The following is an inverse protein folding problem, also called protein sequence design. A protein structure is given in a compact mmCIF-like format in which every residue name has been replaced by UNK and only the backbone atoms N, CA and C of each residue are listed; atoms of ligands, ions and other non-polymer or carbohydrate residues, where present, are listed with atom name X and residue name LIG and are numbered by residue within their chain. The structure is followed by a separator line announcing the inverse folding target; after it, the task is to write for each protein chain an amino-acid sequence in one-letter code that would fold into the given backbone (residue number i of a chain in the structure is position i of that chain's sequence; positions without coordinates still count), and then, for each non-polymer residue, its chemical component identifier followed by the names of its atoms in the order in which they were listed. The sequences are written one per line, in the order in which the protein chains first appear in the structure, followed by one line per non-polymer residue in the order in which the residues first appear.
data_IF_121464419435
#
_entry.id   IF_121464419435
#
_cell.length_a   1.000
_cell.length_b   1.000
_cell.length_c   1.000
_cell.angle_alpha   90.00
_cell.angle_beta   90.00
_cell.angle_gamma   90.00
#
_symmetry.space_group_name_H-M   'P 1'
#
loop_
_entity.id
_entity.type
_entity.pdbx_description
1 polymer ?
#
# COMPACT_ATOMS: atom_id res chain seq x y z
N UNK A 1 -12.71 16.04 23.52
CA UNK A 1 -13.54 15.78 22.21
C UNK A 1 -12.34 14.58 21.57
N UNK A 2 -11.33 14.98 21.52
CA UNK A 2 -10.82 13.47 20.17
C UNK A 2 -10.43 12.58 21.42
N UNK A 3 -9.96 12.62 22.40
CA UNK A 3 -9.84 11.63 23.49
C UNK A 3 -10.98 10.51 23.69
N UNK A 4 -12.12 11.36 23.53
CA UNK A 4 -13.35 10.34 23.68
C UNK A 4 -13.56 9.78 22.63
N UNK A 5 -13.46 10.28 21.69
CA UNK A 5 -13.69 9.90 20.31
C UNK A 5 -12.60 8.34 19.99
N UNK A 6 -10.99 8.61 20.30
CA UNK A 6 -10.56 7.36 20.45
C UNK A 6 -11.01 6.46 21.59
N UNK A 7 -11.30 6.92 22.60
CA UNK A 7 -12.07 5.46 23.56
C UNK A 7 -13.02 4.88 22.98
N UNK A 8 -13.86 5.59 22.12
CA UNK A 8 -14.72 4.97 21.31
C UNK A 8 -14.33 3.87 20.12
N UNK A 9 -13.12 4.33 19.29
CA UNK A 9 -12.30 3.36 18.72
C UNK A 9 -12.14 1.99 19.25
N UNK A 10 -11.10 2.54 20.64
CA UNK A 10 -10.79 1.48 21.13
C UNK A 10 -12.12 0.74 21.73
N UNK A 11 -13.01 1.03 22.15
CA UNK A 11 -14.00 0.07 22.77
C UNK A 11 -14.35 -0.87 21.27
N UNK A 12 -14.61 -0.09 20.22
CA UNK A 12 -15.56 -0.79 19.14
C UNK A 12 -14.00 -1.88 18.82
N UNK A 13 -13.14 -1.49 18.61
CA UNK A 13 -11.89 -2.12 18.13
C UNK A 13 -12.06 -3.72 18.63
N UNK A 14 -12.43 -3.64 20.38
CA UNK A 14 -12.39 -4.97 20.91
C UNK A 14 -13.54 -5.69 20.50
N UNK A 15 -14.42 -5.43 20.26
CA UNK A 15 -15.73 -6.61 20.07
C UNK A 15 -15.42 -6.58 18.49
N UNK A 16 -15.47 -5.47 17.49
CA UNK A 16 -15.16 -5.81 16.14
C UNK A 16 -14.05 -6.92 15.63
N UNK A 17 -13.16 -6.64 16.19
CA UNK A 17 -11.84 -8.15 16.28
C UNK A 17 -12.38 -9.41 16.09
N UNK A 18 -13.10 -9.46 17.66
CA UNK A 18 -13.38 -10.70 17.95
C UNK A 18 -14.62 -11.38 17.40
N UNK A 19 -15.73 -10.09 16.69
CA UNK A 19 -16.69 -10.78 15.73
C UNK A 19 -16.27 -11.22 14.96
N UNK A 20 -15.00 -10.43 14.14
CA UNK A 20 -14.52 -10.89 12.51
C UNK A 20 -14.00 -11.84 12.86
N UNK A 21 -12.96 -12.33 13.77
CA UNK A 21 -12.14 -13.75 13.74
C UNK A 21 -13.49 -14.72 14.17
N UNK A 22 -14.79 -14.55 14.69
CA UNK A 22 -16.00 -16.20 14.65
C UNK A 22 -16.38 -15.88 13.52
N UNK A 23 -16.44 -14.77 12.23
CA UNK A 23 -17.04 -14.72 11.24
C UNK A 23 -16.38 -15.42 10.01
N UNK A 24 -15.09 -14.77 9.85
CA UNK A 24 -14.04 -15.29 9.24
C UNK A 24 -13.73 -16.94 9.50
N UNK A 25 -13.68 -16.93 10.87
CA UNK A 25 -13.37 -19.11 11.09
C UNK A 25 -14.54 -19.71 10.59
N UNK A 26 -16.09 -19.12 10.85
CA UNK A 26 -17.30 -20.16 10.08
C UNK A 26 -17.08 -19.68 8.79
N UNK A 27 -16.55 -18.80 8.11
CA UNK A 27 -16.19 -18.61 6.65
C UNK A 27 -15.06 -19.64 6.13
N UNK A 28 -14.00 -19.75 6.74
CA UNK A 28 -12.97 -20.99 6.64
C UNK A 28 -13.25 -22.28 6.88
N UNK A 29 -14.40 -22.49 7.75
CA UNK A 29 -15.06 -24.00 7.86
C UNK A 29 -15.92 -24.01 6.49
N UNK A 30 -16.61 -23.26 5.74
CA UNK A 30 -17.36 -23.44 4.53
C UNK A 30 -16.40 -23.96 3.16
N UNK A 31 -15.23 -23.90 3.77
CA UNK A 31 -14.46 -24.22 2.44
C UNK A 31 -13.75 -23.18 1.76
N UNK A 32 -13.70 -22.56 2.39
CA UNK A 32 -12.92 -20.71 1.46
C UNK A 32 -11.34 -20.61 1.35
N UNK A 33 -11.25 -21.66 1.97
CA UNK A 33 -9.48 -21.42 2.31
C UNK A 33 -8.47 -21.04 1.18
N UNK A 34 -9.19 -21.44 -0.15
CA UNK A 34 -8.38 -21.72 -1.40
C UNK A 34 -9.24 -19.77 -2.27
N UNK A 35 -9.98 -19.88 -1.79
CA UNK A 35 -10.26 -18.78 -1.98
C UNK A 35 -9.52 -17.42 -1.94
N UNK A 36 -9.05 -16.70 -3.27
CA UNK A 36 -8.09 -15.90 -3.38
C UNK A 36 -6.80 -16.11 -3.22
N UNK A 37 -6.31 -17.09 -3.04
CA UNK A 37 -4.82 -17.77 -2.21
C UNK A 37 -3.95 -17.25 -3.25
N UNK A 38 -2.53 -16.62 -3.10
CA UNK A 38 -1.79 -16.31 -3.92
C UNK A 38 -0.45 -16.47 -2.99
N UNK A 39 0.65 -16.46 -3.52
CA UNK A 39 1.90 -16.56 -2.45
C UNK A 39 2.38 -15.61 -2.05
N UNK A 40 3.14 -15.45 -1.30
CA UNK A 40 3.06 -14.19 -0.26
C UNK A 40 4.60 -13.45 -0.74
N UNK A 41 3.68 -12.79 -1.83
CA UNK A 41 5.01 -11.49 -2.37
C UNK A 41 4.04 -11.07 -1.83
N UNK A 42 4.46 -9.53 -1.26
CA UNK A 42 3.80 -8.42 -0.30
C UNK A 42 4.91 -6.98 -0.52
N UNK A 43 4.40 -6.18 -0.38
CA UNK A 43 5.39 -4.83 -0.35
C UNK A 43 4.30 -3.67 0.90
N UNK A 44 4.91 -3.33 1.79
CA UNK A 44 4.73 -2.27 2.37
C UNK A 44 5.81 -1.36 2.60
N UNK A 45 5.41 0.33 2.71
CA UNK A 45 6.09 1.26 2.81
C UNK A 45 6.51 1.75 4.25
N UNK A 46 5.48 1.13 4.85
CA UNK A 46 5.49 1.32 6.60
C UNK A 46 4.68 3.23 6.98
N UNK A 47 4.25 2.99 7.91
CA UNK A 47 3.52 4.02 8.55
C UNK A 47 4.03 4.92 9.44
N UNK A 48 3.05 5.85 9.84
CA UNK A 48 3.35 6.34 11.61
C UNK A 48 4.88 6.86 11.89
N UNK A 49 5.44 7.79 11.17
CA UNK A 49 7.25 8.31 11.25
C UNK A 49 7.45 8.68 12.46
N UNK A 50 8.27 8.14 13.37
CA UNK A 50 8.73 8.63 14.72
C UNK A 50 9.14 9.90 14.62
N UNK A 51 8.84 11.12 15.15
CA UNK A 51 8.81 12.22 15.58
C UNK A 51 10.08 12.87 15.03
N UNK A 52 10.85 12.43 16.69
CA UNK A 52 12.08 12.37 16.82
C UNK A 52 13.20 11.99 16.15
N UNK A 53 13.37 10.72 14.80
CA UNK A 53 13.69 10.09 13.73
C UNK A 53 13.91 10.94 12.52
N UNK A 54 12.70 11.59 12.37
CA UNK A 54 12.22 11.69 10.68
C UNK A 54 12.82 13.40 10.26
N UNK A 55 13.52 12.90 9.47
CA UNK A 55 14.45 14.07 8.92
C UNK A 55 13.87 14.82 7.86
N UNK A 56 12.88 14.07 6.83
CA UNK A 56 12.67 14.46 5.88
C UNK A 56 13.74 14.22 4.52
N UNK A 57 15.17 14.01 5.00
CA UNK A 57 15.97 13.64 4.07
C UNK A 57 16.36 12.11 2.91
N UNK A 58 16.34 12.33 1.83
CA UNK A 58 16.85 11.15 1.57
C UNK A 58 17.81 10.11 2.18
N UNK A 59 18.88 10.39 2.25
CA UNK A 59 20.41 10.18 2.62
C UNK A 59 19.67 9.36 4.19
N UNK A 60 18.72 9.80 4.73
CA UNK A 60 18.11 9.29 6.24
C UNK A 60 17.08 8.36 5.84
N UNK A 61 16.61 8.42 4.72
CA UNK A 61 15.20 7.52 4.15
C UNK A 61 15.19 5.96 5.02
N UNK A 62 16.29 5.47 4.83
CA UNK A 62 16.24 4.08 5.85
C UNK A 62 16.30 4.24 7.22
N UNK A 63 16.54 5.05 7.60
CA UNK A 63 17.37 4.92 9.20
C UNK A 63 15.87 5.63 9.75
N UNK A 64 15.02 6.68 9.20
CA UNK A 64 13.76 6.75 9.86
C UNK A 64 12.42 5.97 9.43
N UNK A 65 12.64 5.49 8.13
CA UNK A 65 11.61 3.98 8.00
C UNK A 65 11.74 3.07 8.56
N UNK A 66 12.97 2.58 9.22
CA UNK A 66 13.25 1.24 10.17
C UNK A 66 12.70 1.83 11.80
N UNK A 67 12.12 3.12 11.80
CA UNK A 67 11.52 3.61 13.24
C UNK A 67 10.39 3.77 13.14
N UNK A 68 9.85 3.62 11.84
CA UNK A 68 8.24 3.82 11.78
C UNK A 68 7.28 2.51 12.61
N UNK A 69 6.26 3.24 13.14
CA UNK A 69 5.65 1.74 14.10
C UNK A 69 4.53 0.82 13.03
N UNK A 70 4.22 1.49 11.64
CA UNK A 70 4.43 0.06 10.91
C UNK A 70 5.98 0.15 10.12
N UNK A 71 6.50 -1.32 10.41
CA UNK A 71 7.61 -1.18 9.48
C UNK A 71 7.58 -1.30 7.80
N UNK A 72 8.33 -0.92 7.32
CA UNK A 72 8.47 -0.91 5.45
C UNK A 72 8.60 -2.46 5.48
N UNK A 73 8.50 -2.97 3.99
CA UNK A 73 9.46 -4.31 3.77
C UNK A 73 9.12 -4.64 2.30
N UNK A 74 9.86 -5.91 2.08
CA UNK A 74 9.29 -6.59 1.03
C UNK A 74 9.16 -8.00 1.28
N UNK A 75 7.92 -8.69 1.03
CA UNK A 75 7.98 -10.39 1.48
C UNK A 75 8.08 -10.69 -0.33
N UNK A 76 8.96 -11.95 0.07
CA UNK A 76 8.98 -12.95 -1.23
C UNK A 76 8.94 -14.36 -0.33
N UNK A 77 7.99 -14.74 -1.16
CA UNK A 77 7.70 -16.65 -1.15
C UNK A 77 7.66 -16.31 0.70
N UNK A 78 7.12 -15.53 1.53
CA UNK A 78 6.75 -15.79 2.72
C UNK A 78 7.92 -15.02 3.55
N UNK A 79 9.01 -14.93 2.84
CA UNK A 79 10.01 -14.51 3.40
C UNK A 79 10.31 -12.62 3.32
N UNK A 80 10.80 -12.32 4.97
CA UNK A 80 10.89 -10.37 4.66
C UNK A 80 12.47 -10.98 4.02
N UNK A 81 12.39 -9.88 2.92
CA UNK A 81 13.98 -10.07 2.31
C UNK A 81 14.19 -8.43 2.61
N UNK A 82 13.78 -7.17 2.80
CA UNK A 82 14.36 -6.15 3.40
C UNK A 82 13.58 -5.22 4.03
N UNK A 83 13.72 -4.34 4.85
CA UNK A 83 13.41 -3.05 5.45
C UNK A 83 13.75 -2.17 4.88
N UNK A 84 14.84 -1.99 4.16
CA UNK A 84 15.74 -1.09 3.23
C UNK A 84 14.47 -0.03 2.45
N UNK A 85 14.19 1.11 3.04
CA UNK A 85 13.41 1.87 2.22
C UNK A 85 14.07 2.49 0.90
N UNK A 86 15.48 2.83 1.05
CA UNK A 86 15.97 3.09 -0.61
C UNK A 86 16.22 1.97 -1.12
N UNK A 87 16.54 0.78 -0.58
CA UNK A 87 16.56 -0.76 -1.33
C UNK A 87 15.24 -0.92 -1.86
N UNK A 88 13.98 -0.56 -1.24
CA UNK A 88 12.48 -0.96 -1.69
C UNK A 88 12.01 0.40 -2.57
N UNK A 89 12.57 0.99 -2.82
CA UNK A 89 12.43 2.32 -3.31
C UNK A 89 13.03 2.03 -4.90
N UNK A 90 14.27 1.83 -4.69
CA UNK A 90 15.52 1.51 -6.13
C UNK A 90 14.83 0.62 -6.56
N UNK A 91 13.94 -0.96 -6.03
CA UNK A 91 13.84 -2.07 -6.60
C UNK A 91 12.12 -1.32 -7.38
N UNK A 92 11.87 -0.44 -7.67
CA UNK A 92 10.34 -0.48 -8.12
C UNK A 92 10.89 -0.30 -9.82
N UNK A 93 9.65 -1.03 -10.47
CA UNK A 93 9.58 -1.26 -11.93
C UNK A 93 8.07 -0.90 -12.39
N UNK A 94 7.71 0.16 -13.17
CA UNK A 94 6.72 0.09 -13.75
C UNK A 94 5.75 0.21 -15.35
N UNK A 95 5.62 -1.29 -15.47
CA UNK A 95 5.12 -1.61 -17.13
C UNK A 95 3.92 -1.23 -17.17
N UNK A 96 3.44 -0.69 -18.56
CA UNK A 96 2.54 -0.43 -19.55
C UNK A 96 2.32 -1.15 -20.57
N UNK A 97 2.72 -2.24 -20.88
CA UNK A 97 2.77 -3.14 -21.96
C UNK A 97 0.89 -3.55 -22.19
N UNK A 98 0.50 -4.17 -21.07
CA UNK A 98 -1.12 -4.24 -21.21
C UNK A 98 -2.15 -2.70 -20.87
N UNK A 99 -1.64 -1.65 -21.05
CA UNK A 99 -2.23 -0.66 -20.19
C UNK A 99 -1.84 0.58 -21.20
N UNK A 100 -2.81 1.72 -21.30
CA UNK A 100 -3.32 2.64 -22.58
C UNK A 100 -2.48 3.67 -22.62
N UNK A 101 -1.40 3.10 -22.81
CA UNK A 101 -0.51 4.46 -22.86
C UNK A 101 0.87 4.05 -23.57
N UNK A 102 1.48 5.28 -24.31
CA UNK A 102 2.32 5.35 -24.87
C UNK A 102 4.07 4.96 -24.27
N UNK A 103 4.78 4.45 -24.75
CA UNK A 103 6.34 4.62 -24.35
C UNK A 103 6.60 5.73 -24.33
N UNK A 104 7.46 5.93 -22.88
CA UNK A 104 8.07 6.73 -22.83
C UNK A 104 9.75 6.77 -23.01
N UNK A 105 10.54 7.67 -23.24
CA UNK A 105 11.83 7.80 -23.97
C UNK A 105 12.61 7.48 -22.72
N UNK A 106 13.27 6.16 -22.97
CA UNK A 106 14.51 5.32 -22.22
C UNK A 106 15.67 6.15 -22.20
N UNK A 107 15.79 6.43 -21.31
CA UNK A 107 17.21 6.92 -20.87
C UNK A 107 17.40 6.60 -19.10
N UNK A 108 18.59 5.81 -19.42
CA UNK A 108 19.03 5.54 -18.13
C UNK A 108 20.02 6.31 -17.19
N UNK A 109 20.15 7.69 -17.84
CA UNK A 109 21.17 8.78 -16.81
C UNK A 109 20.04 9.85 -16.65
N UNK A 110 19.46 8.93 -15.30
CA UNK A 110 18.60 10.14 -14.17
C UNK A 110 20.12 10.97 -14.06
N UNK A 111 19.33 12.60 -13.77
CA UNK A 111 20.49 13.59 -13.63
C UNK A 111 21.59 13.45 -12.16
N UNK A 112 20.58 12.68 -11.23
CA UNK A 112 21.54 12.27 -9.22
C UNK A 112 21.46 11.27 -9.75
N UNK A 113 21.24 9.67 -10.29
CA UNK A 113 21.14 8.26 -10.04
C UNK A 113 22.03 7.13 -11.45
N UNK A 114 23.10 7.57 -11.92
CA UNK A 114 23.66 6.99 -12.60
C UNK A 114 22.81 5.60 -13.59
N UNK A 115 22.16 4.83 -12.27
CA UNK A 115 22.57 3.03 -12.47
C UNK A 115 20.51 3.02 -11.92
N UNK A 116 20.07 4.11 -11.98
CA UNK A 116 18.53 4.24 -12.15
C UNK A 116 17.93 3.13 -13.76
N UNK A 117 17.36 2.74 -12.87
CA UNK A 117 16.11 1.74 -14.02
C UNK A 117 15.98 2.63 -14.87
N UNK A 118 15.79 2.55 -15.98
CA UNK A 118 14.62 3.46 -17.18
C UNK A 118 12.95 3.13 -16.91
N UNK A 119 12.53 1.91 -16.23
CA UNK A 119 11.38 1.66 -15.93
C UNK A 119 11.04 2.21 -14.30
N UNK A 120 11.84 2.88 -13.67
CA UNK A 120 11.95 3.50 -12.58
C UNK A 120 11.10 4.89 -12.37
N UNK A 121 9.63 4.85 -11.45
CA UNK A 121 9.17 6.18 -11.80
C UNK A 121 9.72 7.73 -11.87
N UNK A 122 10.84 7.89 -11.68
CA UNK A 122 11.21 9.12 -11.60
C UNK A 122 11.65 9.08 -13.47
N UNK A 123 11.67 8.15 -14.01
CA UNK A 123 12.14 8.20 -15.38
C UNK A 123 11.37 8.01 -16.14
N UNK A 124 9.51 7.96 -15.48
CA UNK A 124 8.39 7.60 -16.42
C UNK A 124 7.69 9.07 -16.78
N UNK A 125 7.60 9.02 -18.23
CA UNK A 125 6.18 10.19 -18.86
C UNK A 125 4.98 9.60 -19.04
N UNK A 126 3.79 9.82 -18.38
CA UNK A 126 2.69 9.25 -18.69
C UNK A 126 2.03 9.79 -19.89
N UNK A 127 2.11 9.01 -21.25
CA UNK A 127 1.42 9.56 -22.25
C UNK A 127 -0.01 8.66 -22.76
N UNK A 128 -1.30 9.33 -22.72
CA UNK A 128 -2.34 8.40 -22.69
C UNK A 128 -2.35 7.91 -24.06
N UNK A 129 -2.80 6.77 -24.49
CA UNK A 129 -2.86 6.15 -25.35
C UNK A 129 -4.62 5.57 -26.00
N UNK A 130 -4.82 5.63 -25.68
CA UNK A 130 -6.51 4.79 -25.53
C UNK A 130 -6.64 3.91 -27.14
N UNK A 131 -6.68 2.65 -26.52
CA UNK A 131 -7.24 1.73 -27.40
C UNK A 131 -8.41 1.00 -27.85
N UNK A 132 -8.89 -0.24 -28.46
CA UNK A 132 -9.63 -0.76 -28.33
C UNK A 132 -10.49 -1.64 -27.02
N UNK A 133 -11.48 -1.61 -26.66
CA UNK A 133 -11.39 -1.64 -25.45
C UNK A 133 -11.41 -3.38 -25.08
N UNK A 134 -11.32 -4.18 -24.17
CA UNK A 134 -11.20 -5.96 -24.23
C UNK A 134 -10.40 -6.50 -25.01
N UNK A 135 -9.49 -5.93 -25.81
CA UNK A 135 -8.30 -6.46 -26.10
C UNK A 135 -7.64 -7.53 -25.39
N UNK A 136 -7.62 -8.22 -24.94
CA UNK A 136 -6.78 -9.30 -23.41
C UNK A 136 -5.32 -9.48 -24.27
N UNK A 137 -5.22 -9.81 -25.36
CA UNK A 137 -3.80 -10.38 -25.52
C UNK A 137 -3.42 -9.22 -26.06
N UNK A 138 -3.96 -8.32 -26.07
CA UNK A 138 -2.92 -6.96 -26.34
C UNK A 138 -3.26 -5.65 -24.90
N UNK A 139 -3.43 -4.71 -24.99
CA UNK A 139 -3.62 -2.93 -23.89
C UNK A 139 -5.23 -3.43 -23.63
N UNK A 140 -5.53 -4.05 -22.17
CA UNK A 140 -6.96 -4.00 -21.74
C UNK A 140 -7.57 -3.15 -20.52
N UNK A 141 -5.65 -2.09 -20.12
CA UNK A 141 -6.44 -2.09 -18.75
C UNK A 141 -5.88 -0.38 -18.79
N UNK A 142 -6.41 0.32 -18.10
CA UNK A 142 -6.01 2.09 -17.63
C UNK A 142 -4.94 1.74 -16.75
N UNK A 143 -4.86 0.84 -15.80
CA UNK A 143 -4.09 0.52 -14.46
C UNK A 143 -2.64 -0.06 -15.34
N UNK A 144 -1.37 0.76 -14.79
CA UNK A 144 0.04 0.36 -15.00
C UNK A 144 -0.11 -0.74 -14.40
N UNK A 145 1.22 -1.54 -14.50
CA UNK A 145 1.91 -2.84 -14.06
C UNK A 145 3.14 -2.10 -13.05
N UNK A 146 3.00 -1.79 -11.85
CA UNK A 146 4.34 -1.93 -11.03
C UNK A 146 4.59 -3.41 -10.48
N UNK A 147 5.60 -3.56 -10.21
CA UNK A 147 6.68 -4.82 -10.15
C UNK A 147 7.63 -4.47 -8.86
N UNK A 148 8.10 -5.37 -8.38
CA UNK A 148 9.45 -5.23 -7.48
C UNK A 148 10.49 -6.05 -8.04
N UNK A 149 11.55 -5.25 -8.39
CA UNK A 149 12.77 -5.99 -8.92
C UNK A 149 13.58 -6.46 -7.78
N UNK A 150 14.17 -7.70 -7.58
CA UNK A 150 15.07 -8.23 -6.28
C UNK A 150 16.09 -7.71 -6.68
N UNK A 151 16.79 -6.21 -7.16
CA UNK A 151 17.90 -6.20 -7.87
C UNK A 151 19.43 -5.91 -7.08
N UNK A 152 19.33 -6.55 -5.45
CA UNK A 152 20.30 -6.78 -4.59
C UNK A 152 20.36 -8.22 -5.09
N UNK A 153 19.52 -8.79 -5.71
CA UNK A 153 19.90 -10.48 -6.05
C UNK A 153 19.88 -11.11 -3.81
N UNK A 154 18.98 -10.16 -3.30
CA UNK A 154 18.60 -11.15 -1.91
C UNK A 154 17.86 -12.73 -2.28
N UNK A 155 17.07 -12.69 -3.07
CA UNK A 155 16.01 -13.92 -3.41
C UNK A 155 16.77 -14.61 -4.33
N UNK A 156 16.47 -13.86 -5.75
CA UNK A 156 16.37 -14.81 -6.72
C UNK A 156 16.96 -13.40 -7.92
N UNK A 157 16.80 -12.31 -7.87
CA UNK A 157 17.46 -11.13 -8.93
C UNK A 157 16.37 -11.14 -9.95
N UNK A 158 14.99 -11.67 -9.26
CA UNK A 158 14.13 -11.48 -10.03
C UNK A 158 13.10 -10.34 -10.28
N UNK A 159 12.02 -10.00 -10.86
CA UNK A 159 10.71 -9.11 -11.20
C UNK A 159 9.79 -9.83 -10.53
N UNK A 160 9.11 -9.40 -9.45
CA UNK A 160 8.22 -10.10 -8.40
C UNK A 160 6.86 -9.11 -8.53
N UNK A 161 5.45 -9.81 -8.74
CA UNK A 161 4.79 -9.23 -8.60
C UNK A 161 3.90 -9.59 -7.25
N UNK A 162 3.81 -8.21 -6.68
CA UNK A 162 3.86 -8.21 -5.18
C UNK A 162 2.28 -7.33 -4.74
N UNK A 163 1.69 -7.78 -3.97
CA UNK A 163 0.52 -7.23 -3.68
C UNK A 163 0.83 -5.96 -2.06
N UNK A 164 0.13 -5.07 -2.38
CA UNK A 164 -0.08 -4.46 -0.86
C UNK A 164 -1.58 -4.11 -0.56
N UNK A 165 -1.35 -4.15 1.16
CA UNK A 165 -2.79 -3.80 1.94
C UNK A 165 -2.31 -4.43 2.88
N UNK A 166 -3.68 -4.30 4.33
CA UNK A 166 -2.85 -4.33 5.64
C UNK A 166 -2.47 -6.07 5.84
N UNK A 167 -2.46 -6.84 5.01
CA UNK A 167 -1.77 -8.07 4.90
C UNK A 167 -0.31 -7.86 4.96
N UNK A 168 -0.08 -6.81 4.12
CA UNK A 168 1.91 -6.64 3.96
C UNK A 168 1.88 -5.93 5.34
N UNK A 169 1.53 -4.85 5.40
CA UNK A 169 1.84 -3.89 6.79
C UNK A 169 1.47 -5.17 8.07
N UNK A 170 0.73 -5.72 8.23
CA UNK A 170 0.83 -6.60 9.58
C UNK A 170 2.06 -7.85 9.34
N UNK A 171 1.98 -8.23 8.62
CA UNK A 171 3.44 -9.48 8.01
C UNK A 171 4.62 -8.61 8.10
N UNK A 172 4.97 -7.57 7.48
CA UNK A 172 6.45 -7.18 7.50
C UNK A 172 6.70 -6.59 8.74
N UNK A 173 5.98 -5.34 9.32
CA UNK A 173 5.66 -5.69 11.48
C UNK A 173 6.01 -6.56 11.97
N UNK A 174 5.30 -7.95 11.79
CA UNK A 174 5.36 -9.14 12.63
C UNK A 174 7.08 -9.68 11.97
N UNK A 175 7.64 -9.75 11.33
CA UNK A 175 8.88 -10.18 10.97
C UNK A 175 9.68 -9.42 11.24
N UNK A 176 9.76 -8.11 10.81
CA UNK A 176 11.02 -7.39 10.65
C UNK A 176 11.47 -7.34 12.09
N UNK A 177 10.86 -7.55 13.29
CA UNK A 177 11.58 -7.39 14.83
C UNK A 177 11.46 -5.89 15.07
N UNK A 178 11.69 -4.82 14.33
CA UNK A 178 11.73 -3.88 14.92
C UNK A 178 10.86 -2.61 15.66
N UNK A 179 9.95 -3.46 15.49
CA UNK A 179 8.71 -2.65 16.90
C UNK A 179 8.17 -3.74 17.77
N UNK A 180 8.35 -3.22 18.94
CA UNK A 180 8.49 -3.68 20.48
C UNK A 180 7.15 -4.97 20.55
N UNK A 181 6.05 -4.67 19.28
CA UNK A 181 5.08 -5.54 19.34
C UNK A 181 5.14 -6.80 18.36
N UNK A 182 5.92 -6.59 17.82
CA UNK A 182 6.44 -7.54 16.87
C UNK A 182 7.45 -9.10 17.41
N UNK A 183 6.61 -10.45 17.27
CA UNK A 183 7.41 -11.09 17.71
C UNK A 183 8.25 -12.00 16.95
N UNK A 184 8.49 -11.59 15.98
CA UNK A 184 9.11 -12.37 14.65
C UNK A 184 8.39 -13.17 13.94
N UNK A 185 6.72 -13.45 14.26
CA UNK A 185 6.14 -14.11 13.66
C UNK A 185 4.46 -13.62 13.76
N UNK A 186 4.14 -12.85 14.74
CA UNK A 186 3.22 -12.20 15.05
C UNK A 186 2.93 -10.50 15.75
N UNK A 187 2.11 -10.01 15.45
CA UNK A 187 2.46 -8.24 16.26
C UNK A 187 0.84 -8.39 16.99
N UNK A 188 1.73 -8.22 18.44
CA UNK A 188 0.91 -8.14 19.70
C UNK A 188 1.03 -7.13 20.37
N UNK A 189 -0.14 -6.73 20.76
CA UNK A 189 -0.37 -5.36 21.58
C UNK A 189 -1.62 -5.41 22.39
N UNK A 190 -1.90 -4.35 23.50
CA UNK A 190 -2.36 -4.31 24.19
C UNK A 190 -3.62 -2.89 23.89
N UNK A 191 -4.92 -2.74 23.57
CA UNK A 191 -5.76 -1.84 24.12
C UNK A 191 -5.86 -1.60 25.74
N UNK A 192 -5.92 0.00 26.21
CA UNK A 192 -6.29 -0.19 27.37
C UNK A 192 -7.73 -0.18 27.36
N UNK A 193 -8.19 -0.12 29.15
CA UNK A 193 -9.33 -0.26 29.67
C UNK A 193 -10.34 1.10 29.13
N UNK A 194 -11.30 0.86 28.46
CA UNK A 194 -11.93 2.05 27.73
C UNK A 194 -13.64 1.29 28.26
N UNK A 195 -13.84 2.64 29.34
CA UNK A 195 -15.80 2.21 29.64
C UNK A 195 -16.61 3.12 28.51
N UNK A 196 -17.38 2.78 28.02
CA UNK A 196 -17.65 3.79 26.92
C UNK A 196 -19.47 2.90 26.76
N UNK A 197 -20.21 3.67 27.00
CA UNK A 197 -21.96 3.62 26.97
C UNK A 197 -21.77 2.81 25.60
N UNK A 198 -22.82 1.54 25.96
CA UNK A 198 -23.62 0.97 24.47
C UNK A 198 -22.28 -0.12 24.07
N UNK A 199 -20.72 0.12 24.42
CA UNK A 199 -19.79 -1.41 24.55
C UNK A 199 -20.21 -2.18 25.78
N UNK A 200 -19.87 -3.60 25.25
CA UNK A 200 -19.90 -4.30 26.67
C UNK A 200 -18.34 -5.17 26.65
N UNK A 201 -17.33 -4.80 25.97
CA UNK A 201 -16.02 -4.91 26.53
C UNK A 201 -15.63 -3.56 26.81
N UNK A 202 -15.05 -3.73 28.12
CA UNK A 202 -14.28 -2.45 29.42
C UNK A 202 -13.19 -2.63 29.58
N UNK A 203 -12.44 -3.68 30.10
CA UNK A 203 -11.29 -4.14 30.48
C UNK A 203 -10.06 -4.14 29.30
N UNK A 204 -9.38 -3.85 29.45
CA UNK A 204 -7.80 -4.27 29.02
C UNK A 204 -8.25 -5.40 28.00
N UNK A 205 -7.42 -5.11 26.13
CA UNK A 205 -8.05 -6.58 25.88
C UNK A 205 -6.70 -6.62 25.04
N UNK A 206 -6.13 -7.63 25.25
CA UNK A 206 -4.50 -8.37 24.12
C UNK A 206 -4.66 -9.07 22.95
N UNK A 207 -4.60 -8.44 21.91
CA UNK A 207 -4.72 -9.15 20.69
C UNK A 207 -3.43 -9.58 19.89
N UNK A 208 -3.14 -10.72 19.31
CA UNK A 208 -2.23 -10.90 18.41
C UNK A 208 -2.80 -11.46 17.50
N UNK A 209 -2.44 -10.82 16.54
CA UNK A 209 -2.13 -10.99 14.89
C UNK A 209 -1.11 -12.16 14.35
N UNK A 210 -1.25 -13.16 14.05
CA UNK A 210 -0.10 -13.90 13.49
C UNK A 210 -0.35 -14.46 12.06
N UNK A 211 1.08 -14.44 11.63
CA UNK A 211 1.64 -14.09 10.63
C UNK A 211 0.64 -15.76 9.75
N UNK A 212 -0.32 -15.68 8.64
CA UNK A 212 -0.90 -16.49 8.44
C UNK A 212 -0.39 -17.95 7.62
N UNK A 213 -0.69 -19.31 7.16
CA UNK A 213 0.22 -20.10 6.57
C UNK A 213 -0.04 -19.45 5.31
N UNK A 214 -1.34 -19.00 4.58
CA UNK A 214 -1.32 -18.99 3.22
C UNK A 214 -2.11 -17.47 3.72
N UNK A 215 -1.56 -17.03 2.37
CA UNK A 215 -2.54 -15.68 1.64
C UNK A 215 -3.84 -15.80 1.24
N UNK A 216 -4.99 -15.80 1.46
CA UNK A 216 -5.97 -15.80 0.67
C UNK A 216 -6.97 -14.94 0.74
N UNK A 217 -8.20 -14.13 0.49
CA UNK A 217 -8.99 -13.64 0.48
C UNK A 217 -9.41 -13.42 2.04
N UNK A 218 -9.81 -14.42 2.86
CA UNK A 218 -10.40 -14.53 4.44
C UNK A 218 -8.99 -13.91 5.12
N UNK A 219 -7.63 -14.15 4.92
CA UNK A 219 -6.86 -13.49 5.81
C UNK A 219 -6.52 -12.06 5.22
N UNK A 220 -6.86 -11.62 4.27
CA UNK A 220 -6.83 -10.17 4.19
C UNK A 220 -7.80 -9.10 4.75
N UNK A 221 -8.75 -10.48 4.94
CA UNK A 221 -9.92 -9.00 5.74
C UNK A 221 -9.45 -9.44 7.38
N UNK A 222 -8.93 -10.86 7.60
CA UNK A 222 -8.59 -11.02 8.95
C UNK A 222 -7.75 -9.63 9.23
N UNK A 223 -6.61 -9.51 8.61
CA UNK A 223 -5.48 -8.66 8.79
C UNK A 223 -6.18 -6.91 8.55
N UNK A 224 -6.94 -6.81 8.44
CA UNK A 224 -7.91 -5.53 7.63
C UNK A 224 -8.42 -5.30 9.23
N UNK A 225 -8.83 -6.38 9.71
CA UNK A 225 -9.88 -6.25 10.89
C UNK A 225 -8.70 -5.65 12.24
N UNK A 226 -7.62 -6.92 12.15
CA UNK A 226 -6.07 -6.36 13.32
C UNK A 226 -5.63 -5.38 12.78
N UNK A 227 -5.43 -4.77 11.94
CA UNK A 227 -4.93 -3.37 11.40
C UNK A 227 -5.74 -2.68 12.36
N UNK A 228 -7.18 -2.09 11.99
CA UNK A 228 -8.11 -1.50 12.45
C UNK A 228 -7.63 -1.33 14.37
N UNK A 229 -7.42 -2.20 14.78
CA UNK A 229 -7.39 -2.55 15.96
C UNK A 229 -6.02 -2.09 16.66
N UNK A 230 -4.68 -2.24 15.26
CA UNK A 230 -3.37 -1.95 15.64
C UNK A 230 -3.44 -0.22 15.23
N UNK A 231 -4.17 0.29 14.44
CA UNK A 231 -4.01 1.96 14.36
C UNK A 231 -4.69 2.58 15.38
N UNK A 232 -5.50 1.97 16.25
CA UNK A 232 -6.01 2.74 17.36
C UNK A 232 -5.37 2.40 18.60
N UNK A 233 -4.45 1.29 18.38
CA UNK A 233 -3.16 1.31 19.55
C UNK A 233 -2.06 1.91 19.64
N UNK A 234 -1.55 2.13 18.07
CA UNK A 234 -0.77 3.52 18.15
C UNK A 234 -0.98 4.61 18.04
N UNK A 235 -2.41 5.35 17.47
CA UNK A 235 -3.20 6.33 17.70
C UNK A 235 -3.42 7.11 18.99
N UNK A 236 -3.51 5.76 20.48
CA UNK A 236 -3.16 5.98 21.54
C UNK A 236 -2.03 6.19 21.89
N UNK A 237 -0.82 5.53 21.58
CA UNK A 237 0.59 5.65 22.21
C UNK A 237 1.14 7.31 21.74
N UNK A 238 0.69 7.40 20.50
CA UNK A 238 0.83 9.24 19.83
C UNK A 238 0.33 10.07 20.53
N UNK A 239 -1.16 9.72 21.32
CA UNK A 239 -1.72 10.68 21.68
C UNK A 239 -0.90 11.47 23.17
N UNK A 240 -0.42 9.88 23.74
CA UNK A 240 0.24 9.87 24.86
C UNK A 240 1.36 10.89 24.89
N UNK A 241 2.13 10.26 23.60
CA UNK A 241 3.62 11.18 23.48
C UNK A 241 3.10 12.47 23.00
N UNK A 242 2.32 12.83 22.21
CA UNK A 242 1.64 14.61 22.42
C UNK A 242 1.74 15.31 23.43
N UNK A 243 0.83 14.92 24.08
CA UNK A 243 0.44 15.15 25.85
C UNK A 243 1.85 15.54 26.18
N UNK A 244 2.67 14.37 26.31
CA UNK A 244 4.23 14.75 27.30
C UNK A 244 5.12 15.85 26.40
N UNK A 245 4.96 15.70 25.19
CA UNK A 245 5.75 16.69 24.36
C UNK A 245 5.06 18.28 24.75
N UNK A 246 3.90 18.61 24.82
CA UNK A 246 3.16 19.69 24.86
C UNK A 246 3.22 19.74 26.68
N UNK A 247 3.31 19.34 27.41
CA UNK A 247 4.13 19.33 29.10
C UNK A 247 5.53 19.72 29.02
N UNK A 248 6.47 19.67 27.89
CA UNK A 248 7.59 20.21 27.90
C UNK A 248 7.51 21.26 27.16
N UNK A 249 6.79 22.02 26.67
CA UNK A 249 6.75 22.87 25.86
C UNK A 249 6.94 22.93 23.95
N UNK A 250 7.28 21.51 23.70
CA UNK A 250 7.46 21.01 22.34
C UNK A 250 6.03 21.23 21.69
N UNK A 251 5.78 22.03 21.45
CA UNK A 251 4.57 23.37 20.60
C UNK A 251 4.40 23.44 19.29
N UNK A 252 5.93 23.58 18.60
CA UNK A 252 6.56 24.04 17.13
C UNK A 252 5.78 22.58 16.22
N UNK A 253 4.78 23.07 15.51
CA UNK A 253 4.03 22.40 14.38
C UNK A 253 4.60 22.51 12.86
N UNK A 254 5.06 23.53 12.88
CA UNK A 254 5.66 24.04 11.34
C UNK A 254 7.45 24.42 11.68
N UNK A 255 7.91 23.67 10.28
CA UNK A 255 9.63 24.42 10.07
C UNK A 255 9.30 25.44 8.46
N UNK A 256 10.18 26.51 8.72
CA UNK A 256 10.12 27.09 7.73
C UNK A 256 11.40 26.33 6.39
N UNK A 257 10.36 26.37 5.23
CA UNK A 257 11.61 25.43 4.13
C UNK A 257 11.71 26.46 2.90
N UNK A 258 12.69 26.34 2.29
CA UNK A 258 13.07 27.07 0.80
C UNK A 258 12.63 26.38 0.12
N UNK A 259 12.08 26.80 -1.01
CA UNK A 259 11.53 25.80 -2.62
C UNK A 259 12.85 25.66 -3.10
N UNK A 260 13.19 24.11 -3.56
CA UNK A 260 14.09 23.94 -4.34
C UNK A 260 13.71 24.74 -5.19
N UNK A 261 14.98 24.89 -6.26
CA UNK A 261 15.48 25.33 -7.74
C UNK A 261 15.07 24.39 -8.51
N UNK A 262 15.95 22.75 -8.21
CA UNK A 262 16.35 21.86 -9.01
C UNK A 262 16.86 20.83 -7.62
N UNK A 263 16.15 19.81 -7.68
CA UNK A 263 15.71 18.55 -6.76
C UNK A 263 15.18 17.58 -7.03
N UNK A 264 15.24 16.28 -6.72
CA UNK A 264 14.23 15.69 -6.43
C UNK A 264 13.82 15.11 -4.69
N UNK A 265 12.64 14.83 -5.05
CA UNK A 265 12.04 14.07 -3.51
C UNK A 265 10.80 12.84 -4.11
N UNK A 266 10.66 11.79 -3.00
CA UNK A 266 9.99 10.87 -2.87
C UNK A 266 9.55 10.87 -1.35
N UNK A 267 8.36 10.60 -1.62
CA UNK A 267 7.37 10.28 -0.22
C UNK A 267 6.41 8.55 -0.38
N UNK A 268 7.40 7.65 0.51
CA UNK A 268 6.60 6.59 0.68
C UNK A 268 6.21 6.67 2.00
N UNK A 269 4.85 5.97 2.07
CA UNK A 269 3.99 6.00 3.01
C UNK A 269 2.86 5.06 2.68
N UNK A 270 2.27 4.37 3.88
CA UNK A 270 0.88 3.44 3.83
C UNK A 270 -0.22 4.55 3.37
N UNK A 271 -0.78 4.09 2.52
CA UNK A 271 -2.62 4.84 2.39
C UNK A 271 -3.54 3.27 2.92
N UNK A 272 -4.64 4.16 2.73
CA UNK A 272 -5.76 2.71 3.87
C UNK A 272 -5.94 1.29 3.05
N UNK A 273 -5.10 0.91 1.82
CA UNK A 273 -5.43 0.10 0.69
C UNK A 273 -3.67 -0.43 0.97
N UNK A 274 -2.55 0.21 1.13
CA UNK A 274 -1.06 -0.28 0.86
C UNK A 274 -0.09 0.59 0.89
N UNK A 275 0.56 0.00 0.37
CA UNK A 275 1.96 1.01 -0.27
C UNK A 275 1.71 2.19 -1.31
N UNK A 276 1.60 3.12 -1.29
CA UNK A 276 1.41 4.60 -1.44
C UNK A 276 2.92 5.37 -1.77
N UNK A 277 2.90 5.18 -3.13
CA UNK A 277 4.37 6.56 -3.66
C UNK A 277 4.59 7.46 -3.90
N UNK A 278 5.13 8.44 -3.68
CA UNK A 278 4.88 9.61 -4.79
C UNK A 278 6.58 9.76 -5.50
N UNK A 279 6.42 10.36 -6.76
CA UNK A 279 8.10 10.54 -6.70
C UNK A 279 7.84 11.96 -7.48
N UNK A 280 8.86 13.10 -7.19
CA UNK A 280 8.81 14.39 -7.82
C UNK A 280 10.12 14.50 -8.08
N UNK A 281 10.11 15.73 -9.55
CA UNK A 281 11.12 16.33 -9.64
C UNK A 281 10.99 17.84 -10.08
N UNK A 282 12.09 18.87 -9.38
CA UNK A 282 12.15 19.78 -9.08
C UNK A 282 12.78 20.39 -10.72
N UNK A 283 12.62 21.33 -11.34
CA UNK A 283 13.24 22.03 -12.44
C UNK A 283 13.13 23.39 -12.26
N UNK A 284 14.25 24.38 -12.67
CA UNK A 284 13.52 26.21 -12.52
C UNK A 284 12.56 26.20 -11.77
N UNK A 285 12.62 26.20 -10.32
CA UNK A 285 11.69 25.86 -9.12
C UNK A 285 9.81 25.73 -9.01
N UNK A 286 9.87 24.67 -10.39
CA UNK A 286 8.32 24.12 -10.94
C UNK A 286 8.42 22.69 -10.67
N UNK A 287 7.24 21.84 -10.42
CA UNK A 287 7.36 20.94 -10.55
C UNK A 287 7.67 20.26 -12.17
N UNK A 288 8.56 19.40 -12.47
CA UNK A 288 8.95 19.56 -13.79
C UNK A 288 8.47 17.64 -13.78
N UNK A 289 8.50 16.86 -12.86
CA UNK A 289 7.99 15.19 -12.98
C UNK A 289 7.04 14.85 -11.94
N UNK A 290 5.84 14.31 -11.97
CA UNK A 290 5.35 13.43 -10.83
C UNK A 290 4.86 12.79 -10.97
N UNK A 291 4.95 11.68 -10.43
CA UNK A 291 4.81 10.39 -10.73
C UNK A 291 4.09 9.43 -9.33
N UNK A 292 2.64 9.08 -9.57
CA UNK A 292 2.27 8.34 -8.06
C UNK A 292 1.74 6.70 -8.37
N UNK A 293 2.59 5.68 -7.62
CA UNK A 293 1.63 4.89 -7.25
C UNK A 293 1.08 3.99 -6.26
N UNK A 294 -0.12 4.16 -6.26
CA UNK A 294 -1.43 3.93 -5.33
C UNK A 294 -1.37 2.64 -4.85
N UNK A 295 -1.63 2.08 -3.63
CA UNK A 295 -1.81 0.39 -3.64
C UNK A 295 -2.58 -0.17 -4.50
N UNK A 296 -3.73 0.57 -5.27
CA UNK A 296 -4.69 -0.21 -6.61
C UNK A 296 -3.85 -0.29 -7.41
N UNK A 297 -2.63 0.51 -7.70
CA UNK A 297 -2.45 0.28 -8.66
C UNK A 297 -1.25 -0.87 -8.65
N UNK A 298 -0.91 -1.19 -7.78
CA UNK A 298 -0.37 -2.54 -7.89
C UNK A 298 -0.81 -3.91 -7.41
N UNK A 299 -2.00 -3.68 -6.76
CA UNK A 299 -3.07 -5.15 -6.68
C UNK A 299 -4.13 -4.90 -8.11
N UNK A 300 -4.48 -4.16 -8.83
CA UNK A 300 -5.53 -4.29 -9.98
C UNK A 300 -4.26 -4.52 -11.34
N UNK A 301 -2.94 -4.36 -11.08
CA UNK A 301 -2.04 -4.25 -12.25
C UNK A 301 -2.56 -5.10 -13.77
N UNK A 302 -2.43 -4.85 -14.59
CA UNK A 302 -2.58 -5.79 -15.68
C UNK A 302 -1.43 -6.64 -15.88
N UNK A 303 -1.42 -7.41 -16.70
CA UNK A 303 0.16 -8.52 -16.84
C UNK A 303 1.07 -7.60 -17.58
N UNK A 304 2.08 -7.98 -16.72
CA UNK A 304 3.29 -7.44 -17.35
C UNK A 304 4.52 -7.49 -18.53
N UNK A 305 5.41 -7.01 -19.04
CA UNK A 305 6.03 -7.71 -19.93
C UNK A 305 6.24 -9.01 -20.15
N UNK A 306 6.15 -9.52 -19.00
CA UNK A 306 6.72 -11.22 -19.20
C UNK A 306 5.66 -12.01 -18.91
N UNK A 307 4.30 -11.24 -19.02
CA UNK A 307 2.75 -11.92 -19.15
C UNK A 307 2.50 -12.45 -17.56
N UNK A 308 3.38 -11.68 -16.55
CA UNK A 308 2.94 -11.93 -14.90
C UNK A 308 1.73 -11.50 -14.80
N UNK A 309 0.55 -11.98 -14.34
CA UNK A 309 -0.93 -11.42 -14.05
C UNK A 309 -0.11 -10.52 -12.96
N UNK A 310 -1.41 -9.43 -12.02
CA UNK A 310 -1.18 -8.73 -11.05
C UNK A 310 -2.00 -9.21 -10.17
N UNK A 311 -1.63 -9.04 -8.90
CA UNK A 311 -2.47 -9.61 -7.47
C UNK A 311 -4.18 -9.76 -7.40
N UNK A 312 -5.02 -9.28 -8.17
CA UNK A 312 -6.47 -9.26 -8.75
C UNK A 312 -6.25 -10.39 -10.07
N UNK A 313 -5.80 -10.72 -10.89
CA UNK A 313 -5.67 -11.58 -12.01
C UNK A 313 -5.17 -12.77 -11.10
N UNK A 314 -4.20 -12.93 -10.63
CA UNK A 314 -3.40 -13.79 -10.15
C UNK A 314 -4.59 -14.93 -9.44
N UNK A 315 -4.66 -13.82 -8.18
CA UNK A 315 -5.95 -14.32 -6.86
C UNK A 315 -7.04 -15.19 -7.61
N UNK A 316 -8.12 -14.54 -8.75
CA UNK A 316 -9.05 -15.05 -9.20
C UNK A 316 -8.64 -16.83 -9.71
N UNK A 317 -7.51 -16.35 -10.89
CA UNK A 317 -6.90 -17.63 -11.04
C UNK A 317 -7.33 -19.30 -10.08
N UNK A 318 -7.89 -19.78 -10.19
CA UNK A 318 -8.03 -21.46 -9.34
C UNK A 318 -8.93 -20.66 -7.78
N UNK A 319 -9.89 -19.44 -7.92
CA UNK A 319 -10.52 -20.10 -6.81
C UNK A 319 -11.46 -20.88 -6.94
N UNK A 320 -12.00 -21.56 -5.71
CA UNK A 320 -13.31 -22.43 -6.23
C UNK A 320 -14.48 -21.75 -6.09
N UNK A 321 -15.65 -22.36 -6.80
CA UNK A 321 -16.67 -21.37 -7.64
C UNK A 321 -17.55 -22.24 -6.26
N UNK A 322 -18.56 -21.71 -5.44
CA UNK A 322 -19.29 -22.27 -4.27
C UNK A 322 -20.63 -22.25 -4.98
N UNK A 323 -20.96 -21.21 -5.65
CA UNK A 323 -22.39 -20.73 -5.74
C UNK A 323 -23.02 -22.32 -6.24
N UNK A 324 -23.84 -22.33 -6.39
CA UNK A 324 -25.05 -23.32 -6.70
C UNK A 324 -26.03 -23.23 -7.69
N UNK A 325 -25.94 -22.66 -8.67
CA UNK A 325 -27.11 -22.23 -9.54
C UNK A 325 -26.76 -22.88 -10.85
N UNK A 326 -27.30 -22.57 -11.68
CA UNK A 326 -27.52 -22.55 -13.77
C UNK A 326 -26.85 -21.39 -13.94
N UNK A 327 -27.09 -20.38 -13.38
CA UNK A 327 -26.17 -19.20 -13.60
C UNK A 327 -25.65 -18.54 -12.70
N UNK A 328 -24.36 -18.58 -12.57
CA UNK A 328 -23.51 -18.02 -12.05
C UNK A 328 -23.37 -16.27 -11.81
N UNK A 329 -23.70 -15.69 -10.56
CA UNK A 329 -23.50 -14.26 -10.44
C UNK A 329 -22.08 -13.89 -9.85
N UNK A 330 -21.14 -14.57 -9.74
CA UNK A 330 -20.05 -14.54 -9.61
C UNK A 330 -19.40 -14.13 -8.13
N UNK A 331 -20.34 -14.24 -7.01
CA UNK A 331 -20.36 -13.78 -5.79
C UNK A 331 -18.94 -14.52 -5.52
N UNK A 332 -17.90 -15.63 -5.68
CA UNK A 332 -16.72 -15.56 -5.28
C UNK A 332 -15.32 -15.33 -5.76
N UNK A 333 -16.06 -14.77 -7.35
CA UNK A 333 -14.74 -13.67 -7.94
C UNK A 333 -14.91 -12.43 -7.18
N UNK A 334 -16.01 -11.97 -7.12
CA UNK A 334 -16.26 -10.93 -5.80
C UNK A 334 -15.88 -10.63 -4.98
N UNK A 335 -16.28 -11.61 -3.95
CA UNK A 335 -15.50 -11.54 -2.78
C UNK A 335 -13.71 -11.74 -2.87
N UNK A 336 -13.49 -12.34 -3.69
CA UNK A 336 -11.99 -12.26 -3.90
C UNK A 336 -11.56 -10.72 -4.18
N UNK A 337 -12.19 -10.37 -5.20
CA UNK A 337 -11.36 -9.00 -5.66
C UNK A 337 -11.86 -7.74 -4.53
N UNK A 338 -13.14 -7.85 -4.02
CA UNK A 338 -13.21 -7.34 -2.98
C UNK A 338 -12.20 -7.26 -1.75
N UNK A 339 -11.88 -8.09 -1.24
CA UNK A 339 -11.01 -8.58 -0.23
C UNK A 339 -9.32 -8.08 -0.42
N UNK A 340 -9.05 -7.03 -1.66
CA UNK A 340 -8.51 -6.36 -1.33
C UNK A 340 -8.74 -4.72 -1.15
N UNK A 341 -9.85 -4.90 -1.23
CA UNK A 341 -10.21 -3.22 -1.25
C UNK A 341 -10.16 -2.33 -2.26
N UNK A 342 -10.54 -2.65 -3.64
CA UNK A 342 -10.04 -1.97 -4.76
C UNK A 342 -10.54 -0.35 -4.92
N UNK A 343 -10.12 0.59 -5.42
CA UNK A 343 -10.16 1.90 -5.41
C UNK A 343 -9.85 2.32 -6.89
N UNK A 344 -10.79 2.46 -7.83
CA UNK A 344 -10.20 2.41 -9.31
C UNK A 344 -10.14 3.75 -9.60
N UNK A 345 -10.80 5.31 -8.79
CA UNK A 345 -10.29 6.20 -8.92
C UNK A 345 -8.83 6.82 -8.53
N UNK A 346 -8.23 6.19 -7.25
CA UNK A 346 -6.82 5.64 -6.84
C UNK A 346 -5.66 5.28 -8.06
N UNK A 347 -6.19 4.69 -8.36
CA UNK A 347 -5.13 3.42 -9.55
C UNK A 347 -4.53 4.35 -11.14
N UNK A 348 -5.98 5.25 -11.46
CA UNK A 348 -5.70 5.29 -12.66
C UNK A 348 -5.29 6.99 -13.07
N UNK A 349 -6.12 7.75 -11.97
CA UNK A 349 -5.94 9.50 -11.41
C UNK A 349 -5.90 10.48 -12.77
N UNK A 350 -6.75 9.75 -13.54
CA UNK A 350 -7.43 10.58 -14.59
C UNK A 350 -8.77 11.44 -14.43
N UNK A 351 -8.20 12.66 -14.50
CA UNK A 351 -9.40 13.53 -14.75
C UNK A 351 -10.04 13.96 -16.18
N UNK A 352 -11.36 13.53 -16.27
CA UNK A 352 -12.38 14.07 -17.76
C UNK A 352 -12.64 15.54 -17.78
N UNK A 353 -11.81 16.85 -18.02
CA UNK A 353 -12.39 18.17 -17.65
C UNK A 353 -13.48 18.34 -18.39
N UNK A 354 -14.22 18.16 -19.23
CA UNK A 354 -15.01 18.22 -20.12
C UNK A 354 -16.56 18.31 -19.89
N UNK A 355 -16.56 18.95 -18.82
CA UNK A 355 -18.06 19.46 -18.89
C UNK A 355 -18.21 21.51 -19.15
N UNK A 356 -17.66 21.45 -20.49
CA UNK A 356 -18.26 22.94 -20.66
C UNK A 356 -18.02 22.88 -22.03
N UNK A 357 -18.91 22.96 -23.50
CA UNK A 357 -18.55 23.46 -24.78
C UNK A 357 -17.73 24.51 -24.63
N UNK A 358 -16.46 24.40 -25.59
CA UNK A 358 -16.04 25.13 -25.66
C UNK A 358 -14.58 24.77 -27.01
N UNK A 359 -14.97 24.40 -28.31
CA UNK A 359 -14.13 24.57 -29.56
C UNK A 359 -12.62 24.77 -29.05
N UNK A 360 -11.85 24.37 -28.90
CA UNK A 360 -9.95 24.68 -29.40
C UNK A 360 -9.51 23.17 -28.78
N UNK A 361 -8.94 22.48 -29.44
CA UNK A 361 -8.11 21.54 -28.86
C UNK A 361 -6.75 21.91 -28.01
N UNK A 362 -6.90 21.76 -26.92
CA UNK A 362 -5.70 21.20 -25.81
C UNK A 362 -6.06 20.18 -25.50
N UNK A 363 -4.87 19.41 -25.40
CA UNK A 363 -5.00 18.13 -24.44
C UNK A 363 -4.97 18.51 -23.21
N UNK A 364 -6.21 17.61 -22.40
CA UNK A 364 -5.92 17.61 -21.11
C UNK A 364 -5.78 16.57 -20.57
N UNK A 365 -4.24 16.67 -20.09
CA UNK A 365 -3.41 15.44 -19.55
C UNK A 365 -2.50 16.17 -18.68
N UNK A 366 -2.13 16.05 -17.60
CA UNK A 366 -1.43 16.99 -16.69
C UNK A 366 -0.28 17.60 -16.55
N UNK A 367 -0.29 18.30 -17.77
CA UNK A 367 0.45 19.32 -17.98
C UNK A 367 0.43 20.94 -16.70
N UNK A 368 0.71 20.80 -15.03
CA UNK A 368 0.53 22.15 -15.10
C UNK A 368 1.35 23.01 -15.83
N UNK A 369 0.53 23.93 -16.83
CA UNK A 369 1.28 24.94 -17.28
C UNK A 369 1.52 25.71 -16.39
N UNK A 370 3.13 26.28 -16.38
CA UNK A 370 3.92 27.43 -15.87
C UNK A 370 4.68 27.73 -17.04
#
# INVERSE_FOLDING_TARGET
MFSAMLSQHIAFAKEFVSAFDDLLNFVLEMGYEDAGKREANLISYGSYDDPYAYTGKYEDLTKWGDKRKVTPGVVIKGNLVTTDLTEINLGIREFITHSYYEEWEHSRAHPLISDLSIWHPWNKETKPAPSRPRNWDGKYSWGTAPRWEDWKKRVDGKIHVVEAGPIARMWTTASAQKVDESTGTSVKFTLPKATVAGFRVSDEMTFEWKIPKIVNAVERIRARAYYHAYSAYVAYNALLEVFEMIKKGETKIWSEYKRPKEGIGVGLTEAMRGALGHWCIMKGGKIYRYQVITPSTWNESPRDINGAPGPYEDAIIGTPITEQAEELDGIDVVRVVRSFDPCLACSVHVYNGRSRKESSRKVISPYVNL
#
